data_IF_720468487234
#
_entry.id   IF_720468487234
#
_cell.length_a   1.000
_cell.length_b   1.000
_cell.length_c   1.000
_cell.angle_alpha   90.00
_cell.angle_beta   90.00
_cell.angle_gamma   90.00
#
_symmetry.space_group_name_H-M   'P 1'
#
loop_
_entity.id
_entity.type
_entity.pdbx_description
1 polymer ?
#
# COMPACT_ATOMS: atom_id res chain seq x y z
N UNK A 1 11.01 16.99 -17.85
CA UNK A 1 11.44 15.43 -18.65
C UNK A 1 10.65 14.34 -17.92
N UNK A 2 10.23 13.78 -18.59
CA UNK A 2 9.10 12.52 -17.98
C UNK A 2 10.34 11.61 -17.92
N UNK A 3 10.12 10.73 -16.24
CA UNK A 3 10.51 9.42 -15.98
C UNK A 3 9.65 8.50 -15.34
N UNK A 4 9.49 7.91 -15.83
CA UNK A 4 8.63 6.52 -15.13
C UNK A 4 8.97 5.13 -15.01
N UNK A 5 10.59 4.92 -14.96
CA UNK A 5 11.40 3.62 -14.63
C UNK A 5 12.69 4.20 -13.61
N UNK A 6 13.01 3.78 -13.12
CA UNK A 6 14.46 3.40 -11.86
C UNK A 6 14.50 4.91 -11.67
N UNK A 7 13.11 5.32 -10.82
CA UNK A 7 13.04 6.75 -10.37
C UNK A 7 14.24 6.92 -9.17
N UNK A 8 14.91 6.23 -8.77
CA UNK A 8 15.96 6.05 -7.48
C UNK A 8 17.38 6.39 -8.09
N UNK A 9 17.60 6.23 -9.35
CA UNK A 9 18.99 6.36 -9.85
C UNK A 9 18.84 7.01 -11.13
N UNK A 10 17.64 7.90 -11.13
CA UNK A 10 17.23 8.67 -12.77
C UNK A 10 17.47 10.42 -11.89
N UNK A 11 16.70 10.32 -10.26
CA UNK A 11 16.38 11.44 -9.69
C UNK A 11 17.35 11.73 -8.40
N UNK A 12 17.25 10.49 -7.76
CA UNK A 12 18.23 10.64 -6.26
C UNK A 12 19.69 10.34 -6.60
N UNK A 13 20.26 9.05 -7.18
CA UNK A 13 21.59 8.93 -7.50
C UNK A 13 22.59 9.88 -8.29
N UNK A 14 21.26 10.43 -9.48
CA UNK A 14 22.20 11.38 -10.49
C UNK A 14 22.49 12.56 -9.44
N UNK A 15 21.14 13.35 -8.51
CA UNK A 15 21.58 14.36 -8.22
C UNK A 15 22.25 14.70 -6.45
N UNK A 16 22.47 13.86 -5.89
CA UNK A 16 22.40 13.69 -4.73
C UNK A 16 23.96 13.91 -4.21
N UNK A 17 24.84 13.76 -5.16
CA UNK A 17 26.14 14.20 -5.40
C UNK A 17 26.48 15.52 -6.09
N UNK A 18 25.50 15.69 -6.69
CA UNK A 18 26.16 17.05 -7.18
C UNK A 18 25.42 18.82 -6.56
N UNK A 19 24.42 18.42 -5.53
CA UNK A 19 23.83 19.23 -5.09
C UNK A 19 23.90 18.85 -3.39
N UNK A 20 24.11 20.33 -2.65
CA UNK A 20 24.73 20.17 -1.29
C UNK A 20 23.34 19.94 -0.50
N UNK A 21 21.94 20.19 -1.21
CA UNK A 21 20.45 20.28 0.08
C UNK A 21 19.67 19.49 -0.77
N UNK A 22 18.52 19.00 -0.02
CA UNK A 22 17.28 18.14 -0.47
C UNK A 22 16.25 18.20 0.00
N UNK A 23 15.38 18.86 -0.04
CA UNK A 23 14.07 19.64 0.35
C UNK A 23 13.11 18.51 -0.61
N UNK A 24 11.87 17.98 0.21
CA UNK A 24 11.02 16.71 0.11
C UNK A 24 9.72 17.17 0.69
N UNK A 25 8.94 17.08 -0.24
CA UNK A 25 7.28 17.30 0.28
C UNK A 25 6.90 15.86 0.25
N UNK A 26 6.51 14.68 0.95
CA UNK A 26 5.92 13.54 0.44
C UNK A 26 4.52 13.46 1.47
N UNK A 27 3.69 11.98 0.65
CA UNK A 27 2.89 11.75 1.56
C UNK A 27 3.30 10.83 2.69
N UNK A 28 4.12 10.17 2.58
CA UNK A 28 4.44 8.69 3.02
C UNK A 28 6.01 8.91 2.50
N UNK A 29 6.62 8.39 4.32
CA UNK A 29 7.94 7.63 3.70
C UNK A 29 7.79 6.72 4.99
N UNK A 30 9.42 6.05 5.42
CA UNK A 30 9.85 5.65 6.36
C UNK A 30 11.36 5.65 7.20
N UNK A 31 11.59 5.73 8.41
CA UNK A 31 12.81 5.82 8.98
C UNK A 31 13.64 4.81 8.25
N UNK A 32 13.51 3.67 8.23
CA UNK A 32 14.39 2.82 7.23
C UNK A 32 14.87 3.50 6.18
N UNK A 33 13.78 3.74 5.24
CA UNK A 33 14.39 4.73 4.26
C UNK A 33 15.40 5.68 3.85
N UNK A 34 14.77 6.67 4.91
CA UNK A 34 15.34 7.92 5.07
C UNK A 34 17.38 7.56 5.60
N UNK A 35 17.01 6.69 6.55
CA UNK A 35 18.34 5.94 7.07
C UNK A 35 19.40 5.80 6.33
N UNK A 36 18.93 4.88 5.11
CA UNK A 36 19.22 3.79 4.37
C UNK A 36 20.09 5.17 3.40
N UNK A 37 19.41 6.01 3.15
CA UNK A 37 19.49 7.10 2.15
C UNK A 37 20.35 8.21 2.22
N UNK A 38 20.28 8.76 3.86
CA UNK A 38 21.81 9.36 4.82
C UNK A 38 22.85 8.70 4.93
N UNK A 39 23.01 7.36 5.34
CA UNK A 39 23.91 6.61 4.84
C UNK A 39 24.69 6.69 3.44
N UNK A 40 23.95 6.56 2.75
CA UNK A 40 24.66 6.87 1.01
C UNK A 40 24.96 7.56 0.89
N UNK A 41 24.63 8.90 1.28
CA UNK A 41 24.70 10.68 0.77
C UNK A 41 25.05 11.14 2.16
N UNK A 42 26.01 10.69 2.89
CA UNK A 42 26.43 11.34 4.51
C UNK A 42 26.42 13.21 4.21
N UNK A 43 26.55 13.57 2.85
CA UNK A 43 26.64 14.72 2.72
C UNK A 43 25.58 15.83 2.63
N UNK A 44 24.48 15.30 1.98
CA UNK A 44 23.65 15.48 1.99
C UNK A 44 22.45 16.42 2.59
N UNK A 45 22.26 17.55 2.83
CA UNK A 45 21.41 18.19 3.63
C UNK A 45 20.24 17.86 3.07
N UNK A 46 19.42 17.50 4.06
CA UNK A 46 17.87 16.76 3.73
C UNK A 46 17.12 17.00 4.88
N UNK A 47 15.72 17.72 4.10
CA UNK A 47 14.79 18.80 4.43
C UNK A 47 13.68 17.56 3.81
N UNK A 48 12.66 16.71 4.96
CA UNK A 48 11.70 16.07 4.55
C UNK A 48 10.50 16.16 5.54
N UNK A 49 9.41 16.94 4.87
CA UNK A 49 8.01 16.84 5.24
C UNK A 49 6.89 15.68 4.41
N UNK A 50 6.56 15.17 5.81
CA UNK A 50 6.17 14.11 5.63
C UNK A 50 4.42 14.82 6.05
N UNK A 51 3.42 14.56 4.65
CA UNK A 51 2.08 15.29 5.04
C UNK A 51 0.41 14.11 5.26
N UNK A 52 0.61 13.05 5.34
CA UNK A 52 -0.35 12.14 5.84
C UNK A 52 0.35 11.41 6.81
N UNK A 53 1.10 12.07 7.86
CA UNK A 53 1.09 11.60 9.16
C UNK A 53 -0.08 11.28 10.17
N UNK A 54 -1.23 12.32 10.10
CA UNK A 54 -2.20 12.37 10.33
C UNK A 54 -3.16 11.21 10.29
N UNK A 55 -3.55 10.99 9.00
CA UNK A 55 -4.52 9.65 8.50
C UNK A 55 -3.39 8.70 8.37
N UNK A 56 -3.68 7.87 9.52
CA UNK A 56 -3.72 6.63 9.78
C UNK A 56 -2.33 6.08 11.02
N UNK A 57 -1.89 7.42 11.24
CA UNK A 57 -1.04 7.95 12.26
C UNK A 57 0.57 7.08 11.89
N UNK A 58 1.73 7.95 12.42
CA UNK A 58 2.86 7.36 12.27
C UNK A 58 3.44 6.28 13.18
N UNK A 59 3.65 4.86 13.19
CA UNK A 59 4.28 3.62 13.72
C UNK A 59 5.37 4.42 14.42
N UNK A 60 5.47 4.32 16.09
CA UNK A 60 5.95 3.95 17.18
C UNK A 60 7.93 4.25 16.75
N UNK A 61 8.20 3.14 15.66
CA UNK A 61 9.67 2.56 15.49
C UNK A 61 10.10 3.56 14.38
N UNK A 62 8.87 3.95 13.37
CA UNK A 62 9.52 5.22 12.32
C UNK A 62 9.41 6.55 13.08
N UNK A 63 8.46 6.97 13.98
CA UNK A 63 8.76 8.31 14.46
C UNK A 63 10.18 8.25 15.29
N UNK A 64 10.15 7.37 16.05
CA UNK A 64 11.77 7.15 16.99
C UNK A 64 12.93 7.07 16.16
N UNK A 65 12.80 6.24 15.03
CA UNK A 65 13.61 6.76 13.93
C UNK A 65 14.07 7.79 13.14
N UNK A 66 12.86 9.13 12.90
CA UNK A 66 13.22 9.64 12.58
C UNK A 66 13.27 10.62 13.61
N UNK A 67 13.39 10.88 14.88
CA UNK A 67 13.96 11.49 15.81
C UNK A 67 15.33 11.17 16.19
N UNK A 68 15.71 10.02 15.80
CA UNK A 68 17.32 9.53 15.85
C UNK A 68 18.37 9.93 14.64
N UNK A 69 17.17 10.05 13.66
CA UNK A 69 17.82 10.68 12.58
C UNK A 69 17.94 12.27 12.73
N UNK A 70 16.74 13.12 13.35
CA UNK A 70 17.07 14.50 13.35
C UNK A 70 18.26 14.57 14.41
N UNK A 71 18.94 13.79 15.15
CA UNK A 71 20.30 14.52 16.01
C UNK A 71 21.11 14.90 14.91
N UNK A 72 21.27 14.21 13.52
CA UNK A 72 22.39 14.88 12.92
C UNK A 72 21.53 16.13 12.12
N UNK A 73 22.21 16.87 12.29
CA UNK A 73 21.74 18.68 11.58
C UNK A 73 21.57 18.88 10.17
N UNK A 74 22.12 17.63 9.26
CA UNK A 74 22.16 17.23 7.97
C UNK A 74 21.07 16.67 7.98
N UNK A 75 20.05 16.65 8.65
CA UNK A 75 18.37 15.79 8.29
C UNK A 75 17.36 15.90 9.18
N UNK A 76 16.39 16.70 8.63
CA UNK A 76 15.54 17.34 9.95
C UNK A 76 14.05 16.44 9.39
N UNK A 77 13.30 15.98 9.91
CA UNK A 77 11.99 15.20 9.43
C UNK A 77 11.04 15.45 10.04
N UNK A 78 9.93 16.43 8.96
CA UNK A 78 8.81 16.96 9.81
C UNK A 78 7.73 16.59 9.24
N UNK A 79 6.51 16.77 10.31
CA UNK A 79 4.82 16.02 10.15
C UNK A 79 3.98 17.30 9.98
N UNK A 80 3.67 17.04 8.38
CA UNK A 80 2.49 18.13 8.56
C UNK A 80 1.27 17.87 9.51
N UNK A 81 0.50 19.01 10.10
CA UNK A 81 -0.22 19.11 11.24
C UNK A 81 -1.54 20.43 10.98
N UNK A 82 -1.56 20.74 9.58
CA UNK A 82 -2.55 21.11 9.09
C UNK A 82 -3.94 20.05 8.59
N UNK A 83 -5.00 20.57 8.30
CA UNK A 83 -5.89 20.04 7.64
C UNK A 83 -6.39 20.98 6.35
N UNK A 84 -6.48 20.01 5.20
CA UNK A 84 -6.25 18.83 4.63
C UNK A 84 -5.29 18.41 4.52
N UNK A 85 -4.59 17.38 4.96
CA UNK A 85 -3.10 16.39 4.93
C UNK A 85 -2.85 16.61 3.57
N UNK A 86 -1.08 17.27 3.47
CA UNK A 86 -0.59 17.30 2.56
C UNK A 86 -0.03 15.61 1.52
N UNK A 87 -0.70 15.27 0.39
CA UNK A 87 -0.15 14.06 -0.77
C UNK A 87 0.54 14.62 -2.07
N UNK A 88 1.30 15.60 -1.73
CA UNK A 88 2.18 15.88 -2.48
C UNK A 88 3.52 14.85 -2.40
N UNK A 89 4.12 15.29 -3.84
CA UNK A 89 5.56 14.23 -4.00
C UNK A 89 6.21 15.17 -4.46
N UNK A 90 7.25 16.28 -4.14
CA UNK A 90 7.62 17.19 -4.35
C UNK A 90 9.36 16.69 -4.36
N UNK A 91 10.65 16.92 -5.42
CA UNK A 91 11.86 16.49 -4.18
C UNK A 91 12.09 17.47 -4.56
N UNK A 92 13.42 18.32 -4.63
CA UNK A 92 13.69 19.07 -5.04
C UNK A 92 15.18 19.33 -4.75
N UNK A 93 16.48 19.65 -5.67
CA UNK A 93 17.82 19.75 -5.02
C UNK A 93 17.95 21.02 -4.95
N UNK A 94 19.16 21.41 -4.39
CA UNK A 94 19.47 22.35 -4.32
C UNK A 94 21.23 22.70 -4.41
N UNK A 95 21.68 23.90 -4.50
CA UNK A 95 23.14 24.15 -4.31
C UNK A 95 22.92 25.99 -3.37
N UNK A 96 24.49 26.07 -3.19
CA UNK A 96 24.96 27.34 -2.90
C UNK A 96 24.83 28.41 -3.52
N UNK A 97 25.38 27.77 -5.17
CA UNK A 97 25.24 28.87 -6.56
C UNK A 97 23.60 28.91 -6.91
N UNK A 98 22.67 28.45 -6.04
CA UNK A 98 21.09 28.80 -6.24
C UNK A 98 20.64 27.74 -7.62
N UNK A 99 21.58 26.97 -8.03
CA UNK A 99 21.38 25.71 -9.00
C UNK A 99 20.15 24.72 -8.36
N UNK A 100 19.11 24.40 -9.17
CA UNK A 100 17.78 23.34 -8.85
C UNK A 100 18.02 22.33 -9.80
N UNK A 101 17.43 21.50 -9.31
CA UNK A 101 17.14 19.74 -10.04
C UNK A 101 15.35 19.68 -9.15
N UNK A 102 14.62 20.17 -9.77
CA UNK A 102 12.90 19.91 -9.23
C UNK A 102 12.20 18.69 -9.81
N UNK A 103 11.42 18.07 -8.93
CA UNK A 103 10.70 16.59 -9.47
C UNK A 103 9.19 16.74 -8.81
N UNK A 104 8.25 16.56 -9.62
CA UNK A 104 6.96 16.65 -9.11
C UNK A 104 6.51 15.10 -9.90
N UNK A 105 5.57 14.35 -9.28
CA UNK A 105 4.72 13.79 -9.45
C UNK A 105 4.09 12.27 -8.87
N UNK A 106 4.07 11.21 -8.55
CA UNK A 106 3.22 10.10 -7.96
C UNK A 106 4.19 9.25 -6.84
N UNK A 107 5.33 9.23 -6.99
CA UNK A 107 6.22 8.49 -6.31
C UNK A 107 6.36 9.16 -4.77
N UNK A 108 6.00 8.73 -4.01
CA UNK A 108 6.52 8.66 -2.43
C UNK A 108 8.01 8.34 -2.08
N UNK A 109 8.38 9.71 -1.48
CA UNK A 109 9.56 9.46 -0.92
C UNK A 109 9.73 8.32 -0.10
N UNK A 110 10.30 7.05 -0.36
CA UNK A 110 10.46 6.12 -0.01
C UNK A 110 11.18 4.81 -1.06
N UNK A 111 11.46 3.62 -0.59
CA UNK A 111 11.66 2.87 -0.97
C UNK A 111 11.04 2.20 -2.18
N UNK A 112 9.41 1.86 -1.93
CA UNK A 112 8.54 1.80 -2.55
C UNK A 112 8.64 2.60 -3.69
N UNK A 113 8.27 3.65 -3.57
CA UNK A 113 7.98 4.61 -4.39
C UNK A 113 8.55 5.14 -5.59
N UNK A 114 10.31 4.96 -5.10
CA UNK A 114 11.11 5.13 -5.90
C UNK A 114 11.86 4.12 -6.62
N UNK A 115 11.70 2.73 -6.42
CA UNK A 115 11.84 1.25 -6.78
C UNK A 115 11.24 0.73 -7.02
N UNK A 116 9.79 0.24 -6.52
CA UNK A 116 9.05 -1.22 -6.81
C UNK A 116 7.85 -0.64 -7.28
N UNK A 117 7.40 0.03 -7.27
CA UNK A 117 6.09 0.89 -7.69
C UNK A 117 5.93 1.43 -9.19
N UNK A 118 5.25 1.30 -10.00
CA UNK A 118 5.14 2.17 -11.05
C UNK A 118 4.65 3.11 -11.10
N UNK A 119 5.80 4.45 -10.93
CA UNK A 119 5.30 5.79 -10.72
C UNK A 119 6.07 6.55 -11.40
N UNK A 120 5.33 8.09 -12.10
CA UNK A 120 5.40 8.72 -12.84
C UNK A 120 6.03 9.72 -11.79
N UNK A 121 7.32 10.85 -12.19
CA UNK A 121 7.96 11.97 -11.74
C UNK A 121 8.42 12.80 -13.24
N UNK A 122 8.33 13.73 -13.20
CA UNK A 122 8.31 15.16 -14.37
C UNK A 122 9.67 15.77 -13.79
N UNK A 123 10.66 16.04 -14.10
CA UNK A 123 11.45 17.39 -13.89
C UNK A 123 10.40 18.37 -14.28
N UNK A 124 10.66 19.88 -13.60
CA UNK A 124 10.04 20.86 -13.69
C UNK A 124 10.93 21.91 -13.51
N UNK A 125 10.70 23.27 -13.99
CA UNK A 125 11.98 24.21 -13.97
C UNK A 125 11.35 25.63 -13.41
N UNK A 126 9.96 25.32 -12.64
CA UNK A 126 9.41 26.48 -11.60
C UNK A 126 10.06 26.53 -10.45
N UNK A 127 9.74 27.90 -9.64
CA UNK A 127 10.41 27.82 -8.44
C UNK A 127 9.23 26.95 -7.55
N UNK A 128 9.78 26.36 -6.63
CA UNK A 128 9.05 25.54 -5.54
C UNK A 128 9.72 26.51 -4.06
N UNK A 129 10.18 27.07 -4.58
CA UNK A 129 10.29 27.80 -2.40
C UNK A 129 9.02 28.39 -2.10
N UNK A 130 8.08 28.76 -2.64
CA UNK A 130 6.49 29.11 -1.59
C UNK A 130 6.10 27.84 -1.84
N UNK A 131 5.93 26.37 -1.86
CA UNK A 131 5.47 25.35 -1.84
C UNK A 131 6.31 25.17 -0.60
N UNK A 132 7.18 25.03 -0.38
CA UNK A 132 8.20 24.53 0.45
C UNK A 132 8.20 25.51 1.97
N UNK A 133 7.61 26.82 1.71
CA UNK A 133 7.69 27.95 2.95
C UNK A 133 6.67 27.77 3.34
N UNK A 134 5.26 27.61 2.30
CA UNK A 134 4.07 26.44 3.23
C UNK A 134 3.82 25.61 3.58
N UNK A 135 4.70 24.40 3.68
CA UNK A 135 4.93 23.19 3.56
C UNK A 135 5.70 23.26 5.31
N UNK A 136 6.67 24.33 5.64
CA UNK A 136 7.30 24.51 6.58
C UNK A 136 6.55 25.03 7.68
N UNK A 137 5.51 26.40 7.09
CA UNK A 137 4.65 26.96 8.51
C UNK A 137 3.38 25.84 8.99
N UNK A 138 3.23 24.45 8.11
CA UNK A 138 2.56 23.64 8.19
C UNK A 138 2.52 22.78 8.83
N UNK A 139 3.75 22.44 8.92
CA UNK A 139 4.55 20.98 10.02
C UNK A 139 5.22 21.37 11.14
N UNK A 140 5.42 20.61 12.18
CA UNK A 140 6.24 20.40 13.11
C UNK A 140 7.49 19.20 13.25
N UNK A 141 8.38 19.61 13.74
CA UNK A 141 9.83 18.98 13.29
C UNK A 141 9.49 17.60 14.21
N UNK A 142 9.74 16.59 14.19
CA UNK A 142 9.49 15.44 14.44
C UNK A 142 9.75 15.23 15.81
N UNK A 143 11.15 16.18 16.02
CA UNK A 143 11.26 15.99 17.75
C UNK A 143 10.51 16.91 18.35
N UNK A 144 9.84 17.97 17.60
CA UNK A 144 8.92 18.85 18.73
C UNK A 144 7.85 18.43 19.88
N UNK A 145 8.20 18.85 21.06
CA UNK A 145 7.31 18.17 22.13
C UNK A 145 5.80 18.05 21.76
N UNK A 146 5.52 19.01 20.81
CA UNK A 146 3.82 19.12 20.76
C UNK A 146 3.21 17.97 19.68
N UNK A 147 4.50 17.45 18.75
CA UNK A 147 3.97 16.01 17.65
C UNK A 147 2.41 15.06 18.19
N UNK A 148 2.81 14.62 18.98
CA UNK A 148 2.12 13.58 19.45
C UNK A 148 0.18 14.14 20.01
N UNK A 149 0.13 15.63 20.17
CA UNK A 149 -0.89 16.85 19.87
C UNK A 149 -2.11 16.51 18.77
N UNK A 150 -1.09 16.18 17.25
CA UNK A 150 -1.46 16.18 15.92
C UNK A 150 -1.35 15.11 15.52
N UNK A 151 -0.16 14.71 15.72
CA UNK A 151 0.52 12.97 15.15
C UNK A 151 -0.16 11.97 16.20
N UNK A 152 -0.93 10.93 15.49
CA UNK A 152 -1.12 10.25 16.63
C UNK A 152 0.23 8.71 16.35
N UNK A 153 0.60 8.66 17.04
CA UNK A 153 1.63 7.29 16.90
C UNK A 153 0.75 5.56 17.51
N UNK A 154 1.40 5.03 16.46
CA UNK A 154 0.51 3.51 16.57
C UNK A 154 1.76 2.61 16.83
N UNK A 155 1.83 1.44 17.36
CA UNK A 155 2.47 0.18 18.09
C UNK A 155 2.38 -1.00 16.61
N UNK A 156 3.65 -1.17 16.62
CA UNK A 156 4.26 -1.98 15.30
C UNK A 156 3.30 -3.65 15.81
N UNK A 157 2.74 -3.55 17.02
CA UNK A 157 2.42 -4.75 17.33
C UNK A 157 0.89 -4.79 17.81
N UNK A 158 0.18 -3.35 17.25
CA UNK A 158 -1.23 -3.75 17.93
C UNK A 158 -2.12 -2.50 17.50
N UNK A 159 -3.09 -2.54 16.49
CA UNK A 159 -3.92 -1.85 15.92
C UNK A 159 -5.38 -2.22 15.83
N UNK A 160 -5.58 -1.76 17.05
CA UNK A 160 -7.09 -2.03 17.57
C UNK A 160 -7.10 -0.68 17.75
N UNK A 161 -8.06 -0.10 17.04
CA UNK A 161 -8.43 1.68 16.62
C UNK A 161 -9.09 2.50 17.75
N UNK A 162 -8.49 3.84 17.58
CA UNK A 162 -9.70 4.98 17.31
C UNK A 162 -8.73 6.22 17.69
N UNK A 163 -9.62 7.57 17.15
CA UNK A 163 -10.68 7.85 15.92
C UNK A 163 -10.90 9.34 15.68
N UNK A 164 -10.96 9.55 15.06
CA UNK A 164 -11.89 10.68 14.21
C UNK A 164 -11.83 11.71 13.14
N UNK A 165 -12.91 12.33 12.39
CA UNK A 165 -14.23 12.08 11.79
C UNK A 165 -13.81 12.95 10.53
N UNK A 166 -14.07 12.32 9.43
CA UNK A 166 -15.45 11.85 8.90
C UNK A 166 -15.16 11.14 7.64
N UNK A 167 -15.28 9.43 7.84
CA UNK A 167 -15.87 8.69 6.67
C UNK A 167 -15.81 7.89 7.79
N UNK A 168 -17.46 7.27 7.45
CA UNK A 168 -17.96 6.01 8.17
C UNK A 168 -17.22 4.76 8.37
N UNK A 169 -16.39 4.77 9.63
CA UNK A 169 -15.24 3.69 9.87
C UNK A 169 -16.35 2.46 9.34
N UNK A 170 -16.38 1.74 8.07
CA UNK A 170 -16.73 0.38 7.57
C UNK A 170 -16.09 -0.93 8.32
N UNK A 171 -16.10 -1.32 9.55
CA UNK A 171 -15.53 -2.36 9.94
C UNK A 171 -15.56 -3.74 8.76
N UNK A 172 -14.66 -3.70 7.82
CA UNK A 172 -14.23 -4.92 6.64
C UNK A 172 -14.54 -5.96 7.17
N UNK A 173 -13.84 -6.47 8.45
CA UNK A 173 -13.82 -8.23 9.09
C UNK A 173 -15.64 -8.04 9.19
N UNK A 174 -16.40 -7.33 9.59
CA UNK A 174 -18.03 -7.77 9.80
C UNK A 174 -18.64 -7.60 8.06
N UNK A 175 -17.99 -6.66 7.64
CA UNK A 175 -18.30 -6.61 5.72
C UNK A 175 -17.65 -7.74 4.59
N UNK A 176 -16.75 -8.79 5.55
CA UNK A 176 -15.83 -8.87 5.12
C UNK A 176 -16.58 -10.71 3.99
N UNK A 177 -17.81 -10.87 4.39
CA UNK A 177 -19.18 -11.90 4.25
C UNK A 177 -20.12 -10.76 3.01
N UNK A 178 -20.23 -11.37 1.77
CA UNK A 178 -21.32 -10.30 1.08
C UNK A 178 -22.11 -11.29 0.82
N UNK A 179 -23.72 -10.94 1.07
CA UNK A 179 -24.81 -12.12 0.37
C UNK A 179 -24.45 -11.89 -1.29
N UNK A 180 -24.94 -13.28 -1.96
CA UNK A 180 -24.72 -14.03 -3.01
C UNK A 180 -25.99 -12.69 -3.79
N UNK A 181 -26.50 -12.74 -3.45
CA UNK A 181 -28.12 -11.91 -4.04
C UNK A 181 -27.36 -10.22 -3.75
N UNK A 182 -26.41 -9.47 -2.99
CA UNK A 182 -25.74 -8.38 -3.02
C UNK A 182 -24.56 -8.23 -4.31
N UNK A 183 -23.95 -8.95 -4.75
CA UNK A 183 -22.99 -9.53 -5.75
C UNK A 183 -23.57 -8.65 -7.03
N UNK A 184 -24.93 -8.19 -7.61
CA UNK A 184 -25.05 -7.96 -8.24
C UNK A 184 -25.05 -6.07 -8.64
N UNK A 185 -24.69 -6.01 -7.25
CA UNK A 185 -24.28 -4.17 -6.82
C UNK A 185 -22.84 -3.68 -7.33
N UNK A 186 -22.09 -4.87 -7.90
CA UNK A 186 -20.37 -4.45 -8.10
C UNK A 186 -20.42 -5.07 -9.75
N UNK A 187 -20.52 -3.94 -10.46
CA UNK A 187 -20.72 -3.86 -11.68
C UNK A 187 -19.49 -4.25 -12.29
N UNK A 188 -18.51 -4.92 -13.20
CA UNK A 188 -17.26 -5.78 -13.39
C UNK A 188 -16.48 -6.08 -12.27
N UNK A 189 -17.10 -6.45 -11.36
CA UNK A 189 -16.46 -7.44 -10.20
C UNK A 189 -16.04 -8.95 -10.70
N UNK A 190 -14.87 -9.61 -10.22
CA UNK A 190 -14.99 -11.64 -11.10
C UNK A 190 -15.36 -12.21 -9.36
N UNK A 191 -16.20 -13.26 -9.45
CA UNK A 191 -16.20 -14.37 -9.04
C UNK A 191 -15.03 -15.04 -9.18
N UNK A 192 -14.20 -15.62 -7.98
CA UNK A 192 -13.60 -16.93 -8.46
C UNK A 192 -13.47 -17.43 -7.10
N UNK A 193 -13.36 -19.20 -7.55
CA UNK A 193 -13.68 -20.31 -7.05
C UNK A 193 -12.72 -20.73 -5.72
N UNK A 194 -12.64 -21.26 -4.35
CA UNK A 194 -12.11 -21.68 -3.49
C UNK A 194 -11.27 -22.90 -3.72
N UNK A 195 -12.59 -23.27 -4.65
CA UNK A 195 -12.40 -25.19 -4.88
C UNK A 195 -13.45 -25.17 -6.40
N UNK A 196 -12.59 -25.25 -7.48
CA UNK A 196 -13.37 -25.46 -8.50
C UNK A 196 -13.00 -26.98 -9.15
N UNK A 197 -12.38 -28.00 -8.67
CA UNK A 197 -12.23 -29.00 -9.14
C UNK A 197 -13.19 -30.47 -8.53
N UNK A 198 -14.03 -31.18 -9.24
CA UNK A 198 -14.97 -32.29 -8.57
C UNK A 198 -14.19 -33.13 -8.37
N UNK A 199 -13.34 -33.22 -8.92
CA UNK A 199 -12.50 -34.71 -9.26
C UNK A 199 -11.35 -35.08 -8.22
N UNK A 200 -10.40 -33.81 -8.30
CA UNK A 200 -9.05 -34.28 -7.89
C UNK A 200 -9.49 -32.63 -6.87
N UNK A 201 -10.38 -32.61 -5.87
CA UNK A 201 -10.31 -32.11 -4.84
C UNK A 201 -9.25 -31.57 -3.83
N UNK A 202 -8.29 -32.86 -3.54
CA UNK A 202 -7.83 -33.07 -2.49
C UNK A 202 -6.38 -32.02 -2.70
N UNK A 203 -6.12 -32.02 -3.94
CA UNK A 203 -4.66 -31.29 -4.52
C UNK A 203 -4.78 -30.22 -5.50
N UNK A 204 -5.88 -29.50 -5.38
CA UNK A 204 -6.25 -28.51 -6.20
C UNK A 204 -6.94 -27.31 -5.26
N UNK A 205 -6.80 -26.23 -6.23
CA UNK A 205 -7.49 -25.04 -5.52
C UNK A 205 -6.96 -24.50 -4.00
N UNK A 206 -7.30 -23.89 -3.24
CA UNK A 206 -6.81 -24.18 -1.37
C UNK A 206 -6.21 -25.33 -1.18
N UNK A 207 -6.28 -26.61 -1.70
CA UNK A 207 -5.83 -27.68 -1.07
C UNK A 207 -4.16 -28.14 -1.49
N UNK A 208 -4.01 -27.63 -3.05
CA UNK A 208 -2.65 -27.87 -3.59
C UNK A 208 -1.23 -27.44 -2.82
N UNK A 209 -0.65 -28.25 -2.86
CA UNK A 209 0.77 -28.08 -2.77
C UNK A 209 0.99 -26.08 -3.08
N UNK A 210 0.70 -25.35 -4.08
CA UNK A 210 1.02 -24.31 -3.40
C UNK A 210 -0.72 -23.60 -3.43
N UNK A 211 -1.09 -23.02 -2.75
CA UNK A 211 -2.95 -23.18 -2.92
C UNK A 211 -3.46 -21.64 -3.62
N UNK A 212 -4.24 -21.80 -4.53
CA UNK A 212 -4.74 -20.63 -5.72
C UNK A 212 -6.31 -21.09 -5.67
N UNK A 213 -6.67 -19.85 -6.08
CA UNK A 213 -8.08 -19.41 -6.24
C UNK A 213 -8.66 -19.34 -8.18
N UNK A 214 -9.68 -20.35 -8.26
CA UNK A 214 -9.74 -20.38 -9.78
C UNK A 214 -10.63 -19.48 -10.59
N UNK A 215 -10.38 -18.60 -11.42
CA UNK A 215 -11.18 -17.96 -12.29
C UNK A 215 -12.12 -18.75 -13.46
N UNK A 216 -13.68 -19.19 -12.90
CA UNK A 216 -14.65 -20.02 -13.38
C UNK A 216 -15.44 -19.97 -14.86
N UNK A 217 -15.10 -18.80 -15.47
CA UNK A 217 -15.87 -18.47 -16.48
C UNK A 217 -14.31 -17.90 -17.46
N UNK A 218 -14.79 -18.17 -18.77
CA UNK A 218 -13.76 -17.50 -20.01
C UNK A 218 -13.93 -15.93 -20.08
N UNK A 219 -13.90 -15.08 -19.11
CA UNK A 219 -14.53 -13.99 -19.15
C UNK A 219 -13.40 -13.25 -19.84
N UNK A 220 -13.83 -12.50 -20.77
CA UNK A 220 -12.21 -11.05 -20.86
C UNK A 220 -12.10 -10.56 -19.40
N UNK A 221 -10.89 -11.26 -18.63
CA UNK A 221 -10.85 -10.87 -17.22
C UNK A 221 -10.64 -9.59 -16.97
N UNK A 222 -11.21 -8.99 -16.15
CA UNK A 222 -10.74 -7.78 -15.76
C UNK A 222 -9.62 -7.58 -14.94
N UNK A 223 -9.03 -9.39 -14.47
CA UNK A 223 -7.55 -9.13 -13.54
C UNK A 223 -6.40 -9.04 -14.45
N UNK A 224 -5.44 -8.24 -14.20
CA UNK A 224 -4.74 -8.92 -15.71
C UNK A 224 -3.51 -9.81 -15.47
N UNK A 225 -3.35 -9.80 -16.44
CA UNK A 225 -2.50 -11.19 -17.11
C UNK A 225 -0.90 -10.44 -16.74
N UNK A 226 0.18 -11.57 -16.49
CA UNK A 226 1.48 -11.06 -16.58
C UNK A 226 1.92 -10.24 -15.80
N UNK A 227 0.87 -9.32 -14.62
CA UNK A 227 1.31 -8.99 -13.39
C UNK A 227 0.56 -9.38 -12.26
N UNK A 228 1.55 -8.61 -10.87
CA UNK A 228 1.38 -8.38 -10.11
C UNK A 228 0.16 -7.20 -9.32
N UNK A 229 -0.76 -8.01 -8.72
CA UNK A 229 -1.87 -6.84 -8.53
C UNK A 229 -2.46 -7.03 -7.29
N UNK A 230 -2.94 -5.93 -6.36
CA UNK A 230 -2.76 -5.82 -4.80
C UNK A 230 -4.43 -6.39 -4.28
N UNK A 231 -4.82 -7.23 -3.50
CA UNK A 231 -5.80 -7.72 -3.08
C UNK A 231 -6.18 -7.36 -1.51
N UNK A 232 -6.97 -6.74 -1.02
CA UNK A 232 -7.43 -6.39 0.36
C UNK A 232 -8.54 -7.57 0.44
N UNK A 233 -8.16 -8.11 1.64
CA UNK A 233 -8.80 -8.96 2.24
C UNK A 233 -9.24 -8.80 3.68
N UNK A 234 -10.28 -8.42 4.15
CA UNK A 234 -10.76 -7.85 5.68
C UNK A 234 -9.93 -6.24 5.83
N UNK A 235 -8.80 -6.42 6.83
CA UNK A 235 -8.08 -5.63 6.97
C UNK A 235 -6.82 -5.75 6.67
N UNK A 236 -6.35 -6.48 5.97
CA UNK A 236 -4.68 -7.03 5.32
C UNK A 236 -5.31 -7.05 3.77
N UNK A 237 -3.64 -6.60 3.23
CA UNK A 237 -3.31 -6.32 1.65
C UNK A 237 -2.17 -7.47 1.39
N UNK A 238 -2.86 -8.32 0.44
CA UNK A 238 -1.69 -9.26 -0.35
C UNK A 238 -1.17 -8.91 -1.89
N UNK A 239 -0.28 -9.37 -2.16
CA UNK A 239 0.21 -9.21 -3.76
C UNK A 239 -0.28 -11.10 -4.28
N UNK A 240 -1.20 -10.47 -5.93
CA UNK A 240 -1.80 -11.73 -6.18
C UNK A 240 -1.04 -11.83 -7.24
N UNK A 241 -1.23 -12.94 -8.16
CA UNK A 241 -0.61 -12.99 -9.76
C UNK A 241 -1.61 -14.55 -10.52
N UNK A 242 -1.83 -14.05 -11.49
CA UNK A 242 -2.29 -14.66 -12.73
C UNK A 242 -1.39 -15.60 -13.06
N UNK A 243 -1.56 -17.25 -12.73
CA UNK A 243 -0.44 -18.45 -13.08
C UNK A 243 -1.30 -19.43 -13.89
N UNK A 244 -0.77 -20.14 -14.98
CA UNK A 244 -1.34 -21.15 -15.34
C UNK A 244 -1.33 -20.88 -17.24
N UNK A 245 -1.10 -21.78 -18.06
CA UNK A 245 -1.45 -22.02 -19.55
C UNK A 245 -2.72 -20.65 -19.82
N UNK A 246 -3.84 -20.66 -19.43
CA UNK A 246 -5.08 -19.73 -19.52
C UNK A 246 -4.96 -19.17 -18.37
N UNK A 247 -4.42 -18.38 -17.53
CA UNK A 247 -4.25 -17.58 -16.87
C UNK A 247 -5.29 -17.58 -15.45
N UNK A 248 -5.63 -19.04 -15.63
CA UNK A 248 -7.31 -19.10 -14.52
C UNK A 248 -6.75 -18.79 -13.34
N UNK A 249 -5.78 -19.73 -12.67
CA UNK A 249 -5.36 -19.85 -11.39
C UNK A 249 -4.70 -18.37 -10.37
N UNK A 250 -5.13 -17.67 -9.57
CA UNK A 250 -4.79 -16.54 -8.65
C UNK A 250 -3.70 -17.08 -7.81
N UNK A 251 -2.54 -16.81 -7.76
CA UNK A 251 -1.65 -17.04 -6.68
C UNK A 251 -1.22 -16.10 -5.63
N UNK A 252 -1.01 -16.10 -4.60
CA UNK A 252 -0.57 -15.12 -3.78
C UNK A 252 0.98 -15.18 -3.68
N UNK A 253 1.64 -14.36 -4.10
CA UNK A 253 3.02 -14.23 -3.67
C UNK A 253 3.26 -13.66 -2.11
N UNK A 254 2.69 -13.42 -1.08
CA UNK A 254 2.81 -12.78 0.24
C UNK A 254 2.12 -13.33 0.77
N UNK A 255 1.11 -14.60 0.84
CA UNK A 255 0.57 -15.24 1.81
C UNK A 255 -0.18 -16.76 0.91
N UNK A 256 -0.79 -17.01 1.36
CA UNK A 256 -1.08 -18.57 1.87
C UNK A 256 -2.81 -18.32 1.41
N UNK A 257 -3.69 -18.57 0.48
CA UNK A 257 -4.57 -19.10 0.02
C UNK A 257 -5.73 -19.90 1.34
N UNK A 258 -5.15 -20.82 1.87
CA UNK A 258 -5.34 -21.85 2.60
C UNK A 258 -5.54 -21.48 4.60
N UNK A 259 -4.49 -20.93 4.32
CA UNK A 259 -4.09 -19.76 5.86
C UNK A 259 -5.57 -18.71 5.93
N UNK A 260 -5.69 -17.90 4.71
CA UNK A 260 -7.08 -17.10 4.92
C UNK A 260 -8.42 -17.65 4.76
N UNK A 261 -8.69 -18.61 3.80
CA UNK A 261 -9.75 -19.69 4.18
C UNK A 261 -9.92 -19.83 5.67
N UNK A 262 -8.51 -20.91 5.99
CA UNK A 262 -9.13 -21.60 7.43
C UNK A 262 -9.43 -20.68 8.46
N UNK A 263 -8.27 -19.07 8.23
CA UNK A 263 -8.76 -18.23 9.59
C UNK A 263 -10.16 -17.85 9.23
N UNK A 264 -10.70 -17.03 8.44
CA UNK A 264 -12.17 -16.79 7.75
C UNK A 264 -13.41 -17.31 8.16
N UNK A 265 -13.26 -18.53 7.37
CA UNK A 265 -14.47 -19.87 6.99
C UNK A 265 -13.91 -20.88 8.46
N UNK A 266 -13.22 -20.60 9.28
CA UNK A 266 -12.93 -21.80 10.53
C UNK A 266 -12.89 -22.88 9.89
N UNK A 267 -11.92 -23.53 9.12
CA UNK A 267 -11.64 -24.90 8.81
C UNK A 267 -11.00 -24.80 9.13
N UNK A 268 -10.57 -26.56 9.60
CA UNK A 268 -9.83 -27.06 10.98
C UNK A 268 -8.83 -28.07 10.24
N UNK A 269 -8.71 -28.41 9.01
CA UNK A 269 -8.04 -29.45 8.50
C UNK A 269 -7.93 -28.92 6.93
N UNK A 270 -6.37 -29.68 6.72
CA UNK A 270 -5.76 -29.45 5.09
C UNK A 270 -6.26 -31.33 4.72
N UNK A 271 -6.91 -31.45 3.14
CA UNK A 271 -7.34 -31.05 2.62
C UNK A 271 -9.24 -30.60 2.94
N UNK A 272 -9.60 -29.66 2.76
CA UNK A 272 -11.04 -29.13 2.78
C UNK A 272 -11.71 -29.49 1.90
N UNK A 273 -13.06 -30.21 2.42
CA UNK A 273 -13.55 -30.67 1.11
C UNK A 273 -14.83 -29.95 0.90
N UNK A 274 -15.25 -30.07 -0.33
CA UNK A 274 -16.15 -29.05 -1.16
C UNK A 274 -17.65 -28.65 -0.38
N UNK A 275 -17.61 -29.85 0.47
CA UNK A 275 -18.89 -29.75 1.52
C UNK A 275 -18.72 -29.29 2.82
N UNK A 276 -17.39 -28.93 3.17
CA UNK A 276 -17.72 -28.39 4.26
C UNK A 276 -17.38 -27.13 3.59
N UNK A 277 -16.90 -26.27 2.57
CA UNK A 277 -16.93 -24.79 2.14
C UNK A 277 -18.67 -24.78 1.73
N UNK A 278 -19.41 -25.54 1.11
CA UNK A 278 -20.61 -25.44 0.93
C UNK A 278 -21.57 -25.36 2.50
N UNK A 279 -20.92 -26.20 4.09
CA UNK A 279 -22.01 -25.93 5.29
C UNK A 279 -21.51 -24.84 5.63
N UNK A 280 -20.30 -24.10 5.25
CA UNK A 280 -19.97 -22.51 5.87
C UNK A 280 -20.71 -21.86 4.66
N UNK A 281 -21.52 -22.24 3.78
CA UNK A 281 -22.23 -21.13 2.94
C UNK A 281 -20.94 -20.78 1.78
N UNK A 282 -20.27 -20.62 1.58
CA UNK A 282 -19.19 -19.98 1.01
C UNK A 282 -17.81 -21.03 0.07
N UNK A 283 -18.55 -20.86 -0.87
CA UNK A 283 -17.14 -21.44 -2.13
C UNK A 283 -17.02 -20.51 -3.04
N UNK A 284 -17.13 -19.48 -3.08
CA UNK A 284 -16.38 -18.52 -3.73
C UNK A 284 -16.04 -17.27 -3.19
N UNK A 285 -15.11 -16.24 -3.40
CA UNK A 285 -14.92 -14.81 -3.70
C UNK A 285 -15.41 -14.09 -4.51
N UNK A 286 -15.25 -13.02 -4.20
CA UNK A 286 -15.76 -11.40 -5.23
C UNK A 286 -14.53 -10.76 -5.01
N UNK A 287 -14.27 -10.61 -6.11
CA UNK A 287 -13.09 -9.68 -6.35
C UNK A 287 -13.95 -8.22 -6.93
N UNK A 288 -13.82 -7.05 -6.06
CA UNK A 288 -14.29 -5.68 -6.50
C UNK A 288 -13.01 -5.15 -6.75
N UNK A 289 -13.17 -4.77 -8.08
CA UNK A 289 -12.19 -3.42 -8.18
C UNK A 289 -12.25 -1.96 -7.89
N UNK A 290 -10.95 -1.57 -7.30
CA UNK A 290 -11.34 -0.62 -6.27
C UNK A 290 -10.52 0.92 -7.38
N UNK A 291 -9.36 0.31 -7.50
CA UNK A 291 -8.49 0.72 -8.59
C UNK A 291 -7.59 -0.21 -9.87
N UNK A 292 -6.93 0.44 -10.35
CA UNK A 292 -6.18 -0.30 -11.79
C UNK A 292 -5.34 -1.22 -10.69
N UNK A 293 -5.14 -2.44 -11.09
CA UNK A 293 -5.02 -3.42 -10.49
C UNK A 293 -5.13 -3.87 -8.94
N UNK A 294 -5.99 -3.18 -8.22
CA UNK A 294 -6.23 -3.40 -7.06
C UNK A 294 -7.33 -3.52 -6.61
N UNK A 295 -8.16 -4.84 -6.17
CA UNK A 295 -8.92 -5.43 -5.85
C UNK A 295 -9.72 -5.58 -4.40
N UNK A 296 -10.81 -5.44 -3.52
CA UNK A 296 -11.32 -5.66 -2.44
C UNK A 296 -11.98 -7.01 -2.83
N UNK A 297 -11.92 -8.07 -1.85
CA UNK A 297 -11.85 -9.73 -1.70
C UNK A 297 -13.15 -10.06 -0.51
N UNK A 298 -14.35 -9.72 -0.89
CA UNK A 298 -15.27 -10.46 -0.14
C UNK A 298 -15.62 -11.64 -0.31
N UNK A 299 -15.95 -12.86 0.60
CA UNK A 299 -16.12 -13.82 0.69
C UNK A 299 -17.81 -13.93 0.16
N UNK A 300 -18.23 -14.68 -0.64
CA UNK A 300 -19.82 -14.63 -1.07
C UNK A 300 -20.37 -16.05 -0.19
N UNK A 301 -21.19 -15.36 0.69
CA UNK A 301 -22.40 -16.19 1.31
C UNK A 301 -23.80 -16.73 0.41
N UNK A 302 -23.34 -17.77 0.10
CA UNK A 302 -24.51 -18.41 -0.27
C UNK A 302 -25.71 -17.95 -0.02
N UNK A 303 -26.81 -18.08 -0.33
CA UNK A 303 -28.42 -18.29 0.45
C UNK A 303 -28.64 -19.27 0.99
N UNK A 304 -29.74 -19.12 1.96
CA UNK A 304 -30.06 -20.53 2.86
C UNK A 304 -31.41 -21.29 1.42
N UNK A 305 -31.12 -22.29 1.30
CA UNK A 305 -32.02 -22.61 0.43
C UNK A 305 -33.57 -23.12 1.70
N UNK A 306 -34.62 -22.31 1.17
CA UNK A 306 -35.55 -22.17 1.88
C UNK A 306 -36.24 -23.72 2.00
#
# INVERSE_FOLDING_TARGET
MLINQDLYNQIIRKNANKFSNLRVITGYSSAKFLADLHREFPKLKMTVYIGMAEDGGVNKDDHQGYCDLSKDPNLEVYYHVEKPGDHRKIIDFSNQDGEHASYIGSANFSSNGLTSQTEIMTEVTDDLDDLFLSAKEQCLLCTDSQVTKYVTLTDSSSTNKKKSVDDEEIDYDSELFLKKSDTQKYDSSVSVSLLFDKYDYDHTGINAAKPYVTIPQPIACVIPENKIFSLTIGNKRYRGMRQDDLGRKIVLTDGDWFEIAAKYLKLNSKPVKRKELENKRCTNLLFIPKAEDMYEVRFIEEDKEV
#
